data_IF_662491630331
#
_entry.id   IF_662491630331
#
_cell.length_a   1.000
_cell.length_b   1.000
_cell.length_c   1.000
_cell.angle_alpha   90.00
_cell.angle_beta   90.00
_cell.angle_gamma   90.00
#
_symmetry.space_group_name_H-M   'P 1'
#
loop_
_entity.id
_entity.type
_entity.pdbx_description
1 polymer ?
#
# COMPACT_ATOMS: atom_id res chain seq x y z
N UNK A 1 -26.01 -9.95 -8.32
CA UNK A 1 -25.52 -9.72 -9.33
C UNK A 1 -26.46 -10.93 -10.04
N UNK A 2 -26.32 -11.12 -11.08
CA UNK A 2 -27.29 -11.92 -12.12
C UNK A 2 -26.15 -12.63 -13.21
N UNK A 3 -26.36 -13.32 -13.89
CA UNK A 3 -25.45 -13.74 -14.81
C UNK A 3 -25.40 -12.73 -15.85
N UNK A 4 -23.86 -12.39 -15.99
CA UNK A 4 -23.85 -10.55 -17.52
C UNK A 4 -23.96 -9.99 -16.82
N UNK A 5 -24.13 -9.82 -14.95
CA UNK A 5 -23.60 -8.35 -14.65
C UNK A 5 -22.21 -8.30 -14.52
N UNK A 6 -21.98 -7.27 -14.34
CA UNK A 6 -20.98 -6.76 -13.69
C UNK A 6 -20.66 -5.69 -12.92
N UNK A 7 -19.71 -5.73 -11.85
CA UNK A 7 -19.20 -5.00 -11.00
C UNK A 7 -17.97 -4.08 -10.90
N UNK A 8 -18.01 -2.78 -10.64
CA UNK A 8 -16.39 -2.28 -10.75
C UNK A 8 -16.19 -1.20 -9.47
N UNK A 9 -15.40 -2.26 -8.92
CA UNK A 9 -15.11 -1.94 -7.33
C UNK A 9 -13.47 -0.99 -7.20
N UNK A 10 -13.15 0.49 -7.06
CA UNK A 10 -12.39 1.32 -6.83
C UNK A 10 -11.22 0.42 -5.88
N UNK A 11 -10.26 0.80 -6.49
CA UNK A 11 -9.09 0.57 -5.22
C UNK A 11 -9.25 1.06 -4.11
N UNK A 12 -8.82 0.31 -2.94
CA UNK A 12 -9.09 0.82 -1.27
C UNK A 12 -9.94 0.02 -1.04
N UNK A 13 -11.29 0.12 -1.83
CA UNK A 13 -12.45 0.15 -0.95
C UNK A 13 -12.68 -1.25 -0.51
N UNK A 14 -12.94 -1.30 0.77
CA UNK A 14 -13.58 -2.40 1.58
C UNK A 14 -14.84 -3.00 0.97
N UNK A 15 -14.66 -4.54 0.88
CA UNK A 15 -15.43 -5.31 0.23
C UNK A 15 -15.86 -6.35 0.64
N UNK A 16 -17.25 -7.31 0.77
CA UNK A 16 -16.82 -8.55 1.31
C UNK A 16 -17.71 -9.00 -0.06
N UNK A 17 -17.81 -10.79 -0.27
CA UNK A 17 -18.36 -11.49 -1.33
C UNK A 17 -18.88 -12.50 -0.77
N UNK A 18 -20.29 -12.93 -0.92
CA UNK A 18 -20.85 -13.74 -0.24
C UNK A 18 -21.38 -14.57 -1.05
N UNK A 19 -21.52 -16.08 -1.54
CA UNK A 19 -22.08 -16.57 -2.25
C UNK A 19 -24.09 -17.01 -1.87
N UNK A 20 -24.27 -16.76 -3.07
CA UNK A 20 -26.06 -17.08 -2.29
C UNK A 20 -26.80 -18.61 -2.50
N UNK A 21 -25.72 -19.16 -3.85
CA UNK A 21 -26.04 -20.32 -4.33
C UNK A 21 -25.30 -21.40 -4.18
N UNK A 22 -25.55 -22.37 -3.45
CA UNK A 22 -24.46 -23.70 -4.58
C UNK A 22 -23.30 -23.70 -4.91
N UNK A 23 -23.66 -23.16 -6.08
CA UNK A 23 -22.63 -23.40 -7.41
C UNK A 23 -22.42 -21.76 -7.61
N UNK A 24 -21.55 -21.16 -8.12
CA UNK A 24 -21.23 -19.82 -8.64
C UNK A 24 -19.91 -19.99 -9.47
N UNK A 25 -20.35 -18.65 -10.16
CA UNK A 25 -19.15 -18.67 -11.67
C UNK A 25 -19.26 -17.10 -11.13
N UNK A 26 -17.16 -16.93 -10.74
CA UNK A 26 -17.21 -15.08 -10.58
C UNK A 26 -16.14 -15.00 -11.59
N UNK A 27 -15.82 -14.26 -12.36
CA UNK A 27 -14.60 -14.06 -13.44
C UNK A 27 -14.23 -12.44 -12.78
N UNK A 28 -12.71 -12.49 -12.10
CA UNK A 28 -12.52 -11.37 -11.48
C UNK A 28 -11.23 -10.36 -12.97
N UNK A 29 -10.82 -9.26 -12.83
CA UNK A 29 -9.95 -8.19 -13.67
C UNK A 29 -9.49 -7.85 -12.46
N UNK A 30 -8.57 -7.77 -12.55
CA UNK A 30 -7.45 -6.63 -11.59
C UNK A 30 -6.38 -5.85 -12.14
N UNK A 31 -6.46 -5.02 -11.94
CA UNK A 31 -5.44 -3.91 -12.92
C UNK A 31 -5.43 -2.85 -11.36
N UNK A 32 -3.99 -2.11 -12.10
CA UNK A 32 -3.44 -0.93 -10.98
C UNK A 32 -2.27 0.19 -11.80
N UNK A 33 -3.12 1.56 -11.60
CA UNK A 33 -2.47 2.58 -12.42
C UNK A 33 -1.26 2.69 -12.00
N UNK A 34 -0.96 2.04 -10.83
CA UNK A 34 0.64 2.58 -10.46
C UNK A 34 2.13 2.21 -11.18
N UNK A 35 3.25 2.61 -11.65
CA UNK A 35 4.21 2.40 -11.96
C UNK A 35 4.67 0.79 -11.99
N UNK A 36 4.62 0.11 -12.95
CA UNK A 36 5.00 -1.37 -13.06
C UNK A 36 6.42 -1.70 -12.24
N UNK A 37 7.11 -1.01 -12.12
CA UNK A 37 8.27 -1.26 -11.16
C UNK A 37 7.98 -1.07 -9.69
N UNK A 38 6.74 -0.59 -9.23
CA UNK A 38 6.76 -0.38 -7.46
C UNK A 38 5.93 -1.96 -6.95
N UNK A 39 6.71 -2.13 -5.82
CA UNK A 39 6.05 -3.69 -5.41
C UNK A 39 4.89 -3.21 -4.73
N UNK A 40 3.76 -4.40 -4.17
CA UNK A 40 2.19 -4.35 -3.70
C UNK A 40 2.74 -3.50 -2.53
N UNK A 41 1.78 -2.67 -1.88
CA UNK A 41 1.72 -1.83 -0.70
C UNK A 41 1.53 -2.87 0.42
N UNK A 42 0.82 -4.07 0.30
CA UNK A 42 0.38 -4.94 1.11
C UNK A 42 1.65 -5.46 2.00
N UNK A 43 2.39 -6.44 1.56
CA UNK A 43 3.43 -6.13 1.95
C UNK A 43 4.02 -5.52 3.00
N UNK A 44 4.36 -4.21 2.22
CA UNK A 44 5.05 -2.74 3.26
C UNK A 44 4.05 -3.01 4.54
N UNK A 45 2.73 -2.84 4.43
CA UNK A 45 2.07 -2.58 5.83
C UNK A 45 2.25 -3.72 6.62
N UNK A 46 1.94 -4.50 5.93
CA UNK A 46 2.55 -6.22 6.69
C UNK A 46 3.35 -6.17 7.73
N UNK A 47 4.65 -5.52 7.06
CA UNK A 47 6.19 -5.88 7.37
C UNK A 47 6.37 -4.28 8.64
N UNK A 48 5.47 -3.08 8.18
CA UNK A 48 5.15 -2.12 9.24
C UNK A 48 4.78 -2.67 10.44
N UNK A 49 3.61 -3.23 10.00
CA UNK A 49 2.83 -3.85 11.38
C UNK A 49 3.84 -4.72 12.04
N UNK A 50 4.05 -5.76 11.72
CA UNK A 50 5.27 -6.22 12.55
C UNK A 50 6.21 -6.10 13.29
N UNK A 51 6.94 -4.58 12.67
CA UNK A 51 8.18 -4.12 13.21
C UNK A 51 7.54 -2.96 14.10
N UNK A 52 6.47 -2.21 14.08
CA UNK A 52 6.37 -0.90 14.32
C UNK A 52 5.30 -1.20 15.39
N UNK A 53 4.45 -2.18 15.35
CA UNK A 53 2.45 -1.81 15.97
C UNK A 53 3.06 -1.67 18.00
N UNK A 54 4.09 -2.66 18.21
CA UNK A 54 4.08 -3.01 19.35
C UNK A 54 4.89 -2.09 20.20
N UNK A 55 5.90 -1.13 19.64
CA UNK A 55 7.02 -0.18 19.82
C UNK A 55 6.27 0.90 20.82
N UNK A 56 6.97 1.11 22.15
CA UNK A 56 6.31 2.61 23.07
C UNK A 56 6.18 3.28 21.90
N UNK A 57 5.33 4.27 22.87
CA UNK A 57 4.34 5.15 22.13
C UNK A 57 4.77 6.47 21.64
N UNK A 58 6.39 7.15 22.24
CA UNK A 58 7.39 7.99 21.88
C UNK A 58 8.06 7.19 20.76
N UNK A 59 8.69 6.26 20.57
CA UNK A 59 9.05 5.51 19.38
C UNK A 59 8.16 5.51 18.39
N UNK A 60 6.99 4.96 18.37
CA UNK A 60 6.07 5.14 16.90
C UNK A 60 5.54 6.70 16.68
N UNK A 61 5.63 7.41 17.47
CA UNK A 61 5.86 8.87 16.84
C UNK A 61 6.72 9.23 16.36
N UNK A 62 7.96 8.46 16.21
CA UNK A 62 8.93 8.75 15.74
C UNK A 62 8.79 8.44 14.24
N UNK A 63 8.54 7.37 14.21
CA UNK A 63 8.42 6.62 13.26
C UNK A 63 7.21 7.04 11.94
N UNK A 64 6.47 7.81 12.80
CA UNK A 64 5.29 8.23 12.16
C UNK A 64 5.52 9.01 11.46
N UNK A 65 6.80 10.37 11.88
CA UNK A 65 7.23 11.10 11.40
C UNK A 65 8.32 10.83 10.55
N UNK A 66 9.35 9.54 10.65
CA UNK A 66 10.14 9.22 9.46
C UNK A 66 9.49 8.88 8.14
N UNK A 67 8.41 8.03 8.54
CA UNK A 67 7.60 7.41 7.46
C UNK A 67 6.59 8.73 6.54
N UNK A 68 6.37 9.62 7.28
CA UNK A 68 5.79 10.62 6.75
C UNK A 68 6.61 11.59 5.54
N UNK A 69 8.32 11.96 5.95
CA UNK A 69 9.13 12.28 5.39
C UNK A 69 9.52 11.51 4.20
N UNK A 70 9.88 10.22 4.88
CA UNK A 70 10.74 9.48 3.11
C UNK A 70 9.54 8.79 2.35
N UNK A 71 8.76 8.25 2.90
CA UNK A 71 7.55 7.56 2.21
C UNK A 71 6.26 8.25 1.34
N UNK A 72 6.28 9.48 2.42
CA UNK A 72 4.71 10.12 2.06
C UNK A 72 4.76 11.23 1.43
N UNK A 73 6.02 11.62 1.96
CA UNK A 73 6.46 13.42 1.33
C UNK A 73 7.25 13.14 0.29
N UNK A 74 6.79 14.11 -0.73
CA UNK A 74 7.72 14.32 -2.38
C UNK A 74 9.06 13.41 -2.24
N UNK A 75 8.84 12.37 -3.09
CA UNK A 75 10.41 12.03 -3.16
C UNK A 75 11.60 12.70 -3.11
N UNK A 76 11.52 13.98 -4.18
CA UNK A 76 12.71 14.60 -3.78
C UNK A 76 13.13 15.30 -2.25
N UNK A 77 12.31 15.64 -1.95
CA UNK A 77 13.04 15.53 -0.41
C UNK A 77 13.61 14.73 0.57
N UNK A 78 13.35 13.62 0.05
CA UNK A 78 14.03 12.60 1.21
C UNK A 78 15.74 12.70 0.94
N UNK A 79 16.18 12.83 -0.07
CA UNK A 79 17.50 12.51 0.04
C UNK A 79 18.31 14.62 -0.09
N UNK A 80 17.43 15.23 0.46
CA UNK A 80 18.14 16.71 0.01
C UNK A 80 19.07 16.85 0.93
N UNK A 81 19.08 16.56 2.17
CA UNK A 81 20.16 16.99 2.90
C UNK A 81 21.37 15.98 2.78
N UNK A 82 21.50 15.50 2.15
CA UNK A 82 22.94 14.09 1.69
C UNK A 82 23.45 14.74 0.32
N UNK A 83 24.48 14.83 0.35
CA UNK A 83 25.14 15.13 -1.28
C UNK A 83 24.38 14.08 -2.27
N UNK A 84 24.48 14.49 -3.43
CA UNK A 84 24.02 13.80 -4.54
C UNK A 84 24.70 11.92 -4.48
N UNK A 85 25.46 12.00 -4.06
CA UNK A 85 26.79 10.92 -4.42
C UNK A 85 26.55 9.83 -3.16
N UNK A 86 26.13 10.79 -2.38
CA UNK A 86 25.43 9.42 -0.86
C UNK A 86 24.05 9.34 -0.76
N UNK A 87 22.93 9.55 -1.95
CA UNK A 87 21.62 9.58 -1.71
C UNK A 87 21.00 8.03 -1.95
N UNK A 88 21.41 7.19 -2.58
CA UNK A 88 21.66 5.54 -2.58
C UNK A 88 20.26 5.68 -3.11
N UNK A 89 19.19 5.26 -2.25
CA UNK A 89 18.08 4.61 -2.51
C UNK A 89 16.91 5.57 -2.38
N UNK A 90 17.50 7.02 -1.74
CA UNK A 90 16.86 8.06 -1.81
C UNK A 90 16.83 8.96 -2.84
N UNK A 91 17.40 8.90 -3.80
CA UNK A 91 17.62 9.06 -5.28
C UNK A 91 16.21 9.47 -5.87
#
# INVERSE_FOLDING_TARGET
LEPGDAIFIPGLWWHHVRSLEPFNVLVNYWWRSAPGYLGSPLPALQHAMWALRDLPAREKQAWAKIFQYYVFGPGEQAGQHLPEAARGELA
#
